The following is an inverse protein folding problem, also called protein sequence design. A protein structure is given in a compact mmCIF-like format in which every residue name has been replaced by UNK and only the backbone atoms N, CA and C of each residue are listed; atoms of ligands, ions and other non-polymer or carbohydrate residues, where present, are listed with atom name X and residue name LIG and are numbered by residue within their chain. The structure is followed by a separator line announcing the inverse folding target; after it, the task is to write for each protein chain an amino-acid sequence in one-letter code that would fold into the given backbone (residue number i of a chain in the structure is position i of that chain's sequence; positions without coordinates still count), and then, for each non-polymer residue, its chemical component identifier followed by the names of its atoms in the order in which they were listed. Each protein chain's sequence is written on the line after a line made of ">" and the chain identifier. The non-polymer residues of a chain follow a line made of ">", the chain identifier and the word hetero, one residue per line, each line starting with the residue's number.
data_IF_013021619834
#
_entry.id   IF_013021619834
#
_cell.length_a   1.000
_cell.length_b   1.000
_cell.length_c   1.000
_cell.angle_alpha   90.00
_cell.angle_beta   90.00
_cell.angle_gamma   90.00
#
_symmetry.space_group_name_H-M   'P 1'
#
loop_
_entity.id
_entity.type
_entity.pdbx_description
1 polymer ?
#
# COMPACT_ATOMS: atom_id res chain seq x y z
N UNK A 1 -5.04 1.73 -18.21
CA UNK A 1 -4.89 0.23 -17.79
C UNK A 1 -5.68 -0.78 -18.39
N UNK A 2 -6.56 -0.54 -19.25
CA UNK A 2 -6.97 -1.74 -20.10
C UNK A 2 -6.08 -2.31 -20.82
N UNK A 3 -5.01 -1.84 -21.35
CA UNK A 3 -4.02 -2.90 -21.74
C UNK A 3 -3.09 -3.90 -21.20
N UNK A 4 -3.11 -3.90 -20.27
CA UNK A 4 -2.77 -4.58 -19.00
C UNK A 4 -3.04 -5.80 -18.01
N UNK A 5 -4.40 -5.50 -18.63
CA UNK A 5 -5.39 -6.40 -17.56
C UNK A 5 -5.15 -7.74 -16.96
N UNK A 6 -4.71 -8.77 -18.39
CA UNK A 6 -4.51 -10.39 -18.69
C UNK A 6 -2.85 -10.57 -18.01
N UNK A 7 -2.14 -9.53 -18.03
CA UNK A 7 -0.81 -9.75 -17.56
C UNK A 7 -0.97 -9.31 -15.65
N UNK A 8 -1.70 -8.51 -15.41
CA UNK A 8 -1.81 -8.02 -13.77
C UNK A 8 -2.66 -9.23 -13.53
N UNK A 9 -3.79 -9.73 -13.82
CA UNK A 9 -4.18 -10.90 -13.84
C UNK A 9 -3.61 -12.28 -13.19
N UNK A 10 -3.11 -12.31 -14.06
CA UNK A 10 -1.42 -13.76 -14.40
C UNK A 10 -0.81 -13.53 -13.35
N UNK A 11 -0.18 -12.45 -13.10
CA UNK A 11 0.86 -12.38 -11.83
C UNK A 11 -0.41 -12.70 -10.85
N UNK A 12 -1.62 -11.86 -10.56
CA UNK A 12 -1.87 -11.81 -9.26
C UNK A 12 -2.03 -13.95 -8.61
N UNK A 13 -3.13 -14.19 -9.72
CA UNK A 13 -2.89 -15.80 -9.64
C UNK A 13 -1.69 -16.40 -9.75
N UNK A 14 -0.78 -16.20 -10.04
CA UNK A 14 0.68 -17.17 -9.97
C UNK A 14 0.98 -16.82 -8.52
N UNK A 15 0.69 -15.53 -7.38
CA UNK A 15 0.84 -15.15 -6.49
C UNK A 15 -0.62 -16.29 -5.11
N UNK A 16 -1.58 -16.51 -5.72
CA UNK A 16 -2.34 -17.01 -5.58
C UNK A 16 -2.14 -18.96 -5.48
N UNK A 17 -1.54 -18.79 -6.70
CA UNK A 17 -1.15 -20.58 -6.76
C UNK A 17 0.72 -20.79 -5.83
N UNK A 18 0.95 -20.09 -5.73
CA UNK A 18 2.39 -19.74 -4.95
C UNK A 18 2.79 -19.21 -4.14
N UNK A 19 2.10 -19.05 -2.42
CA UNK A 19 2.51 -18.56 -1.33
C UNK A 19 3.77 -18.26 -1.32
N UNK A 20 4.26 -19.02 -1.38
CA UNK A 20 6.02 -18.48 -1.41
C UNK A 20 6.48 -17.51 -1.64
N UNK A 21 5.83 -17.02 -2.65
CA UNK A 21 6.52 -15.51 -3.48
C UNK A 21 6.08 -14.45 -3.04
N UNK A 22 5.55 -14.20 -1.67
CA UNK A 22 4.82 -13.23 -0.82
C UNK A 22 6.32 -13.47 0.07
N UNK A 23 6.87 -14.57 0.76
CA UNK A 23 7.65 -14.55 1.82
C UNK A 23 9.17 -14.10 0.93
N UNK A 24 9.14 -14.57 -0.69
CA UNK A 24 10.37 -14.06 -1.58
C UNK A 24 10.28 -12.36 -1.90
N UNK A 25 9.19 -12.07 -1.92
CA UNK A 25 9.26 -10.78 -1.58
C UNK A 25 9.40 -9.76 -0.47
N UNK A 26 8.74 -9.79 0.78
CA UNK A 26 9.14 -9.99 1.95
C UNK A 26 10.50 -9.74 2.55
N UNK A 27 11.60 -10.77 1.62
CA UNK A 27 13.25 -11.03 1.92
C UNK A 27 13.86 -9.84 0.98
N UNK A 28 13.25 -9.97 -0.37
CA UNK A 28 13.57 -8.47 -0.98
C UNK A 28 13.27 -7.16 -0.23
N UNK A 29 12.52 -7.05 -0.16
CA UNK A 29 11.99 -5.92 0.77
C UNK A 29 12.64 -5.62 2.09
N UNK A 30 13.78 -6.37 2.36
CA UNK A 30 14.33 -6.06 3.91
C UNK A 30 15.58 -5.98 3.36
N UNK A 31 15.90 -6.32 2.53
CA UNK A 31 17.57 -5.57 1.33
C UNK A 31 17.13 -4.30 0.69
N UNK A 32 16.99 -2.97 1.15
CA UNK A 32 16.86 -2.07 -0.22
C UNK A 32 17.66 -1.50 -0.69
N UNK A 33 17.75 -1.31 -1.78
CA UNK A 33 16.66 -0.93 -2.51
C UNK A 33 16.22 -2.09 -3.86
N UNK A 34 16.16 -3.49 -3.42
CA UNK A 34 15.83 -4.29 -4.08
C UNK A 34 14.87 -4.74 -4.60
N UNK A 35 13.69 -3.67 -3.66
CA UNK A 35 11.89 -4.26 -3.76
C UNK A 35 11.80 -3.20 -5.27
N UNK A 36 12.75 -2.45 -5.59
CA UNK A 36 12.75 -1.89 -6.88
C UNK A 36 12.29 -2.41 -7.92
N UNK A 37 13.38 -3.18 -7.82
CA UNK A 37 13.06 -4.39 -9.26
C UNK A 37 12.22 -5.14 -9.52
N UNK A 38 11.60 -5.10 -8.56
CA UNK A 38 10.12 -6.22 -8.15
C UNK A 38 9.19 -5.38 -8.23
N UNK A 39 8.95 -4.13 -8.32
CA UNK A 39 7.58 -3.35 -8.38
C UNK A 39 6.75 -3.26 -9.18
N UNK A 40 6.96 -4.26 -10.85
CA UNK A 40 6.29 -4.36 -11.62
C UNK A 40 5.11 -5.22 -10.46
N UNK A 41 5.58 -6.27 -10.21
CA UNK A 41 4.80 -7.31 -9.41
C UNK A 41 3.79 -6.77 -8.64
N UNK A 42 4.20 -5.51 -7.39
CA UNK A 42 3.18 -5.26 -6.55
C UNK A 42 2.35 -4.49 -7.20
N UNK A 43 3.07 -3.23 -8.39
CA UNK A 43 2.21 -3.07 -9.02
C UNK A 43 0.78 -3.50 -9.85
N UNK A 44 0.97 -4.71 -10.18
CA UNK A 44 0.13 -5.57 -10.88
C UNK A 44 -1.01 -6.45 -10.13
N UNK A 45 -0.35 -6.98 -8.79
CA UNK A 45 -1.57 -7.15 -7.58
C UNK A 45 -2.42 -5.76 -7.31
N UNK A 46 -1.52 -4.54 -7.11
CA UNK A 46 -2.34 -3.57 -6.32
C UNK A 46 -3.43 -3.05 -7.71
N UNK A 47 -2.82 -3.33 -8.93
CA UNK A 47 -4.52 -3.07 -9.82
C UNK A 47 -5.67 -4.18 -9.62
N UNK A 48 -5.17 -5.16 -9.73
CA UNK A 48 -5.82 -6.33 -9.36
C UNK A 48 -6.95 -6.04 -8.31
N UNK A 49 -6.33 -5.66 -7.24
CA UNK A 49 -6.86 -5.57 -5.73
C UNK A 49 -7.78 -4.13 -5.74
N UNK A 50 -7.58 -3.16 -6.31
CA UNK A 50 -8.12 -1.93 -7.29
C UNK A 50 -9.57 -2.52 -8.01
N UNK A 51 -9.26 -3.14 -8.98
CA UNK A 51 -10.66 -3.20 -9.95
C UNK A 51 -11.10 -4.64 -8.99
N UNK A 52 -10.70 -5.21 -8.32
CA UNK A 52 -11.71 -6.07 -6.92
C UNK A 52 -12.23 -4.83 -5.93
N UNK A 53 -11.80 -4.35 -5.26
CA UNK A 53 -12.90 -3.42 -4.44
C UNK A 53 -13.89 -2.10 -4.78
N UNK A 54 -12.82 -2.11 -6.34
CA UNK A 54 -14.05 -0.69 -7.12
C UNK A 54 -15.63 -1.97 -7.11
N UNK A 55 -15.31 -3.38 -7.78
CA UNK A 55 -16.90 -3.72 -8.11
C UNK A 55 -17.42 -4.33 -6.97
N UNK A 56 -17.02 -4.90 -5.98
CA UNK A 56 -17.24 -5.49 -4.65
C UNK A 56 -18.49 -4.65 -4.15
N UNK A 57 -19.65 -5.88 -4.21
CA UNK A 57 -20.71 -4.93 -3.11
C UNK A 57 -20.85 -5.58 -1.75
N UNK A 58 -20.41 -6.19 -1.47
CA UNK A 58 -19.73 -6.39 0.20
C UNK A 58 -20.11 -4.96 0.59
N UNK A 59 -21.08 -4.88 2.07
CA UNK A 59 -21.06 -3.83 2.91
C UNK A 59 -19.96 -3.81 3.49
N UNK A 60 -18.95 -4.60 4.13
CA UNK A 60 -17.64 -3.76 4.60
C UNK A 60 -16.50 -4.94 3.48
N UNK A 61 -15.61 -4.40 3.88
CA UNK A 61 -13.94 -5.14 3.62
C UNK A 61 -14.02 -6.26 3.94
N UNK A 62 -13.59 -6.28 5.73
CA UNK A 62 -14.00 -7.35 6.53
C UNK A 62 -14.62 -8.38 5.83
N UNK A 63 -15.63 -8.43 4.95
CA UNK A 63 -16.58 -9.78 4.07
C UNK A 63 -15.55 -10.42 3.36
N UNK A 64 -14.60 -10.07 2.81
CA UNK A 64 -14.13 -10.15 1.58
C UNK A 64 -12.23 -10.55 1.61
N UNK A 65 -12.42 -11.42 3.45
CA UNK A 65 -11.00 -11.69 3.86
C UNK A 65 -9.90 -12.14 3.26
N UNK A 66 -10.02 -12.57 1.88
CA UNK A 66 -8.83 -13.12 1.42
C UNK A 66 -8.11 -11.63 0.53
N UNK A 67 -9.10 -11.28 0.00
CA UNK A 67 -8.80 -9.84 -1.16
C UNK A 67 -8.62 -9.23 -0.21
N UNK A 68 -8.63 -8.79 0.76
CA UNK A 68 -8.30 -7.90 2.26
C UNK A 68 -6.83 -8.45 2.69
N UNK A 69 -6.96 -9.47 2.83
CA UNK A 69 -5.23 -9.88 3.47
C UNK A 69 -4.17 -9.84 2.19
N UNK A 70 -4.61 -9.92 0.90
CA UNK A 70 -3.63 -9.99 0.02
C UNK A 70 -3.75 -8.55 -0.04
N UNK A 71 -4.58 -7.29 -0.31
CA UNK A 71 -4.20 -6.34 -0.14
C UNK A 71 -3.40 -5.95 1.12
N UNK A 72 -3.45 -5.96 2.54
CA UNK A 72 -2.62 -6.13 3.46
C UNK A 72 -1.25 -6.16 2.88
N UNK A 73 -1.18 -7.58 2.78
CA UNK A 73 0.60 -8.05 2.20
C UNK A 73 0.74 -7.09 1.67
N UNK A 74 0.36 -6.41 0.52
CA UNK A 74 0.92 -5.89 -0.60
C UNK A 74 1.11 -4.54 -0.16
N UNK A 75 0.52 -3.75 0.82
CA UNK A 75 0.99 -2.63 1.45
C UNK A 75 2.02 -2.75 2.09
N UNK A 76 2.00 -3.98 2.89
CA UNK A 76 3.08 -4.05 4.19
C UNK A 76 4.43 -4.18 3.99
N UNK A 77 4.41 -4.68 2.10
CA UNK A 77 5.66 -5.46 1.77
C UNK A 77 6.33 -3.86 0.83
N UNK A 78 5.34 -2.85 0.20
CA UNK A 78 5.85 -1.80 0.06
C UNK A 78 5.77 -0.84 0.49
N UNK A 79 5.84 -0.80 1.79
CA UNK A 79 6.07 0.01 3.26
C UNK A 79 7.30 -0.75 3.88
N UNK A 80 7.31 -1.83 4.18
CA UNK A 80 8.88 -2.55 4.60
C UNK A 80 9.75 -2.07 3.19
N UNK A 81 10.09 -2.28 1.94
CA UNK A 81 10.85 -1.99 1.52
C UNK A 81 10.64 -0.02 0.99
N UNK A 82 10.45 0.61 1.74
CA UNK A 82 10.41 1.86 2.11
C UNK A 82 9.70 2.78 0.37
N UNK A 83 9.28 1.89 -0.45
CA UNK A 83 8.00 2.36 -1.73
C UNK A 83 7.00 3.36 -1.32
N UNK A 84 6.60 3.27 -0.25
CA UNK A 84 5.78 3.85 0.30
C UNK A 84 5.99 4.74 1.63
N UNK A 85 5.73 6.14 2.11
CA UNK A 85 6.14 6.90 3.08
C UNK A 85 5.61 6.81 4.53
N UNK A 86 6.28 7.19 5.56
CA UNK A 86 5.48 6.97 6.89
C UNK A 86 4.33 7.10 7.31
N UNK A 87 3.35 8.27 6.40
CA UNK A 87 2.41 8.30 6.71
C UNK A 87 1.37 7.02 6.50
N UNK A 88 1.52 6.36 5.57
CA UNK A 88 0.88 4.96 4.49
C UNK A 88 1.56 4.09 5.29
N UNK A 89 1.99 3.86 5.98
CA UNK A 89 2.79 2.02 6.33
C UNK A 89 1.82 1.98 7.64
N UNK A 90 1.04 2.72 8.34
CA UNK A 90 -0.45 1.69 9.12
C UNK A 90 -1.46 1.36 8.49
N UNK A 91 -1.81 2.22 6.99
CA UNK A 91 -2.97 1.76 6.20
C UNK A 91 -3.94 0.34 6.41
N UNK A 92 -2.98 -0.74 6.27
CA UNK A 92 -3.47 -2.25 6.59
C UNK A 92 -4.43 -2.24 7.69
N UNK A 93 -4.18 -1.16 9.41
CA UNK A 93 -5.03 -1.37 10.04
C UNK A 93 -6.16 -0.65 9.69
N UNK A 94 -6.53 0.02 9.23
CA UNK A 94 -7.84 0.64 8.65
C UNK A 94 -8.59 0.20 8.01
N UNK A 95 -8.10 -0.74 7.20
CA UNK A 95 -8.40 -1.65 5.50
C UNK A 95 -10.42 -2.24 6.14
N UNK A 96 -10.20 -2.76 6.98
CA UNK A 96 -11.27 -3.81 7.78
C UNK A 96 -12.43 -2.68 8.20
N UNK A 97 -12.16 -1.84 8.35
CA UNK A 97 -12.98 -0.80 9.06
C UNK A 97 -13.85 0.11 8.11
N UNK A 98 -13.53 -0.64 6.92
CA UNK A 98 -13.90 0.47 5.40
C UNK A 98 -14.93 -0.81 4.83
N UNK A 99 -15.82 0.26 4.13
CA UNK A 99 -16.47 -0.20 3.13
C UNK A 99 -15.39 -0.83 1.58
N UNK A 100 -15.98 -1.27 1.21
CA UNK A 100 -15.30 -1.85 -0.19
C UNK A 100 -14.70 -0.47 -1.15
N UNK A 101 -15.83 0.22 -1.27
CA UNK A 101 -15.65 1.75 -2.20
C UNK A 101 -14.67 2.81 -1.33
N UNK A 102 -14.67 2.81 -0.19
CA UNK A 102 -13.93 3.91 0.62
C UNK A 102 -12.67 3.03 0.70
N UNK A 103 -12.16 1.59 0.88
CA UNK A 103 -10.73 0.92 0.86
C UNK A 103 -10.37 1.15 -0.99
N UNK A 104 -11.07 1.42 -1.99
CA UNK A 104 -11.08 1.31 -3.53
C UNK A 104 -10.19 2.55 -3.29
N UNK A 105 -11.25 3.88 -2.74
CA UNK A 105 -10.49 5.04 -2.53
C UNK A 105 -9.35 5.58 -2.14
N UNK A 106 -8.80 4.86 -1.06
CA UNK A 106 -7.62 4.80 -0.10
C UNK A 106 -6.64 4.22 -1.18
N UNK A 107 -6.63 2.71 -1.93
CA UNK A 107 -6.24 2.48 -2.53
C UNK A 107 -5.41 3.60 -3.96
N UNK A 108 -6.93 4.14 -4.35
CA UNK A 108 -6.48 4.86 -5.33
C UNK A 108 -5.65 6.21 -5.28
N UNK A 109 -5.30 6.12 -3.56
CA UNK A 109 -4.19 7.60 -3.46
C UNK A 109 -2.91 7.16 -3.33
N UNK A 110 -2.33 5.62 -2.89
CA UNK A 110 -1.51 4.96 -3.10
C UNK A 110 -0.92 4.76 -4.32
N UNK A 111 -2.11 4.69 -5.21
CA UNK A 111 -1.42 4.11 -6.73
C UNK A 111 -1.48 5.53 -7.47
N UNK A 112 -1.63 6.52 -7.40
CA UNK A 112 -1.48 7.93 -7.42
C UNK A 112 0.31 8.52 -6.75
N UNK A 113 0.00 8.39 -5.82
CA UNK A 113 1.59 7.81 -5.00
C UNK A 113 2.82 7.36 -5.90
N UNK A 114 2.29 6.08 -6.10
CA UNK A 114 3.59 4.86 -6.73
C UNK A 114 3.58 5.63 -8.05
N UNK A 115 2.60 6.33 -8.60
CA UNK A 115 2.87 6.99 -10.18
C UNK A 115 3.43 8.07 -10.14
N UNK A 116 3.42 8.84 -9.32
CA UNK A 116 4.25 10.39 -9.39
C UNK A 116 5.71 9.99 -8.48
N UNK A 117 5.35 8.34 -7.97
CA UNK A 117 7.03 8.75 -6.87
C UNK A 117 7.63 7.02 -7.35
N UNK A 118 7.58 6.90 -9.08
CA UNK A 118 8.26 5.79 -9.74
C UNK A 118 9.21 4.89 -8.34
N UNK A 119 9.04 3.81 -8.20
CA UNK A 119 10.40 3.37 -7.43
C UNK A 119 11.21 3.14 -8.53
N UNK A 120 13.04 3.62 -7.76
CA UNK A 120 14.11 3.71 -8.52
C UNK A 120 14.91 3.70 -7.36
N UNK A 121 16.37 2.55 -7.44
CA UNK A 121 16.88 2.40 -6.64
C UNK A 121 18.16 4.01 -6.33
N UNK A 122 18.13 5.02 -7.43
CA UNK A 122 18.18 6.22 -7.42
C UNK A 122 17.85 7.43 -6.40
N UNK A 123 16.15 6.84 -5.41
CA UNK A 123 15.90 7.45 -4.71
C UNK A 123 16.02 6.98 -3.00
N UNK A 124 17.44 5.74 -3.03
CA UNK A 124 17.88 5.28 -1.92
C UNK A 124 19.38 6.27 -1.87
N UNK A 125 19.57 7.45 -1.18
CA UNK A 125 20.73 8.10 -1.10
C UNK A 125 21.56 8.02 0.52
N UNK A 126 20.72 7.94 1.07
CA UNK A 126 21.17 7.42 2.55
C UNK A 126 21.85 5.58 3.11
N UNK A 127 23.04 5.99 3.27
CA UNK A 127 23.34 4.86 3.53
C UNK A 127 23.63 4.67 5.33
N UNK A 128 23.26 3.72 5.57
CA UNK A 128 23.69 3.54 7.63
C UNK A 128 25.50 3.24 7.26
N UNK A 129 26.30 4.01 8.04
CA UNK A 129 27.86 3.87 7.86
C UNK A 129 28.33 2.08 8.51
N UNK A 130 27.46 1.73 9.35
CA UNK A 130 27.53 0.73 10.33
C UNK A 130 27.34 -0.51 9.31
N UNK A 131 25.69 -0.83 9.22
CA UNK A 131 25.27 -1.74 8.60
C UNK A 131 25.47 -1.80 6.97
N UNK A 132 25.44 -0.83 6.39
CA UNK A 132 25.92 -0.79 5.18
C UNK A 132 24.23 -0.20 4.19
N UNK A 133 23.48 -0.72 5.01
CA UNK A 133 22.19 -0.41 4.50
C UNK A 133 21.30 0.91 3.97
N UNK A 134 20.52 0.72 2.60
CA UNK A 134 20.25 1.84 2.43
C UNK A 134 18.74 2.53 2.02
N UNK A 135 18.87 3.87 2.93
CA UNK A 135 17.41 4.15 3.11
C UNK A 135 17.01 5.40 2.21
N UNK A 136 15.62 5.39 1.95
CA UNK A 136 15.35 6.56 0.98
C UNK A 136 14.63 7.72 2.08
N UNK A 137 15.38 8.96 1.29
CA UNK A 137 14.37 10.24 2.19
C UNK A 137 13.03 10.53 1.22
N UNK A 138 12.08 10.53 2.42
CA UNK A 138 10.77 11.12 2.05
C UNK A 138 10.63 12.36 1.62
N UNK A 139 10.09 12.99 0.82
CA UNK A 139 9.49 14.55 0.37
C UNK A 139 8.60 15.05 1.87
N UNK A 140 8.79 16.17 2.11
CA UNK A 140 8.29 16.94 3.70
C UNK A 140 7.00 16.28 4.25
N UNK A 141 6.31 15.77 5.09
CA UNK A 141 5.03 15.62 5.71
C UNK A 141 4.01 16.05 5.03
N UNK A 142 4.25 17.29 4.67
CA UNK A 142 3.44 18.13 4.18
C UNK A 142 3.05 17.51 2.53
N UNK A 143 3.62 17.12 2.24
CA UNK A 143 4.02 16.93 0.57
C UNK A 143 2.77 15.50 0.22
N UNK A 144 3.01 14.57 1.39
CA UNK A 144 2.86 13.29 1.25
C UNK A 144 0.92 13.43 1.96
N UNK A 145 0.83 14.45 2.99
CA UNK A 145 -0.54 14.77 3.79
C UNK A 145 -1.61 14.46 2.48
N UNK A 146 -1.14 15.08 1.31
CA UNK A 146 -2.49 14.85 0.11
C UNK A 146 -2.56 13.81 -0.48
N UNK A 147 -2.27 12.76 -0.13
CA UNK A 147 -2.71 11.60 -0.15
C UNK A 147 -2.87 10.61 0.65
N UNK A 148 -3.42 11.33 1.96
CA UNK A 148 -4.44 11.08 3.86
C UNK A 148 -5.09 11.87 3.56
N UNK A 149 -5.12 13.26 2.78
CA UNK A 149 -6.96 13.73 3.17
C UNK A 149 -7.83 13.03 3.04
N UNK A 150 -8.12 12.04 1.77
CA UNK A 150 -8.84 11.52 1.50
C UNK A 150 -9.24 10.15 2.69
N UNK A 151 -8.25 9.57 3.16
CA UNK A 151 -8.48 8.42 4.33
C UNK A 151 -9.13 9.59 5.67
N UNK A 152 -8.77 10.59 5.77
CA UNK A 152 -8.83 11.57 6.98
C UNK A 152 -10.45 11.59 6.82
N UNK A 153 -10.96 12.36 5.41
CA UNK A 153 -12.22 12.68 5.58
C UNK A 153 -13.27 11.24 5.81
N UNK A 154 -13.08 10.04 4.84
CA UNK A 154 -13.67 8.78 5.28
C UNK A 154 -13.72 8.32 6.86
N UNK A 155 -12.27 8.41 7.40
CA UNK A 155 -12.54 7.93 9.17
C UNK A 155 -13.01 8.90 9.73
N UNK A 156 -13.34 10.48 9.33
CA UNK A 156 -14.15 10.97 10.28
C UNK A 156 -16.00 10.87 9.84
N UNK A 157 -16.10 10.26 8.71
CA UNK A 157 -17.43 10.04 7.89
C UNK A 157 -17.84 8.83 8.97
N UNK A 158 -16.61 8.42 9.15
CA UNK A 158 -16.39 6.47 9.95
C UNK A 158 -16.31 6.98 11.43
N UNK A 159 -16.16 7.49 11.86
CA UNK A 159 -16.18 8.40 13.69
C UNK A 159 -16.62 7.24 14.42
N UNK A 160 -17.34 6.72 14.39
CA UNK A 160 -17.54 5.90 15.33
C UNK A 160 -16.62 3.85 15.06
N UNK A 161 -16.59 3.82 14.09
CA UNK A 161 -15.50 2.76 13.84
C UNK A 161 -14.34 2.81 14.11
N UNK A 162 -13.97 4.26 13.36
CA UNK A 162 -12.49 4.43 12.77
C UNK A 162 -11.91 5.41 14.39
N UNK A 163 -12.72 5.75 15.05
CA UNK A 163 -12.42 6.35 16.26
C UNK A 163 -11.08 6.36 17.09
N UNK A 164 -11.04 4.90 17.44
CA UNK A 164 -10.32 4.67 18.13
C UNK A 164 -8.80 4.63 17.75
N UNK A 165 -8.45 4.81 16.12
CA UNK A 165 -7.37 4.57 15.60
C UNK A 165 -6.86 5.55 14.81
N UNK A 166 -8.00 6.69 14.51
CA UNK A 166 -8.04 8.26 14.21
C UNK A 166 -6.58 8.75 14.41
N UNK A 167 -5.96 8.47 15.42
CA UNK A 167 -4.78 9.15 16.21
C UNK A 167 -3.62 8.72 15.63
N UNK A 168 -3.95 7.71 15.13
CA UNK A 168 -2.50 6.93 14.81
C UNK A 168 -2.40 7.49 13.49
N UNK A 169 -3.37 8.08 13.08
CA UNK A 169 -2.85 8.58 11.29
C UNK A 169 -2.91 10.07 11.72
N UNK A 170 -3.58 10.59 12.27
CA UNK A 170 -3.60 12.17 12.61
C UNK A 170 -3.16 12.90 13.96
N UNK A 171 -2.17 13.02 14.10
CA UNK A 171 -2.39 13.99 15.47
C UNK A 171 -2.81 14.62 15.68
N UNK A 172 -3.51 15.02 16.75
CA UNK A 172 -4.51 16.32 16.80
C UNK A 172 -3.57 17.55 17.23
N UNK A 173 -2.59 17.31 17.93
CA UNK A 173 -1.70 17.72 19.01
C UNK A 173 -0.27 18.29 17.60
N UNK A 174 -0.69 18.93 16.90
CA UNK A 174 0.71 19.72 16.01
C UNK A 174 0.03 20.74 15.72
#
# INVERSE_FOLDING_TARGET
>A
MQVTIERDLHIQAMFVDHPILWDLLRLVASVRPSLCYCSVLLRAVMAVAMTHWRNCQEKAAASSPKHLDTTRTVLRIMSLGQLLPPAMNSLGEVLPLLSPFELFCVLSDVWQYMRNNVPSPALFTHKNPTTGELWREFKTPAADLKYMERLRAIMISNIQTCGLIFQKFFNVDA
#
